data_IF_302340531035
#
_entry.id   IF_302340531035
#
_cell.length_a   1.000
_cell.length_b   1.000
_cell.length_c   1.000
_cell.angle_alpha   90.00
_cell.angle_beta   90.00
_cell.angle_gamma   90.00
#
_symmetry.space_group_name_H-M   'P 1'
#
loop_
_entity.id
_entity.type
_entity.pdbx_description
1 polymer ?
#
# COMPACT_ATOMS: atom_id res chain seq x y z
N UNK A 1 -62.71 -7.72 -35.69
CA UNK A 1 -62.38 -8.68 -34.55
C UNK A 1 -61.17 -9.56 -35.71
N UNK A 2 -60.07 -9.75 -35.21
CA UNK A 2 -58.99 -9.51 -34.11
C UNK A 2 -58.29 -8.36 -33.63
N UNK A 3 -58.12 -8.38 -32.02
CA UNK A 3 -58.01 -8.86 -31.10
C UNK A 3 -56.15 -8.42 -31.07
N UNK A 4 -55.85 -8.55 -30.01
CA UNK A 4 -54.36 -8.29 -28.98
C UNK A 4 -53.56 -7.64 -29.15
N UNK A 5 -52.38 -7.13 -28.73
CA UNK A 5 -52.52 -6.62 -26.77
C UNK A 5 -51.64 -5.16 -27.19
N UNK A 6 -51.94 -4.50 -25.83
CA UNK A 6 -51.00 -3.36 -25.95
C UNK A 6 -49.45 -3.98 -25.22
N UNK A 7 -48.61 -2.90 -24.43
CA UNK A 7 -47.22 -2.80 -23.64
C UNK A 7 -46.28 -2.52 -23.62
N UNK A 8 -46.06 -1.10 -23.22
CA UNK A 8 -44.37 -0.69 -22.61
C UNK A 8 -43.45 -1.06 -23.30
N UNK A 9 -42.20 0.09 -23.51
CA UNK A 9 -41.32 0.07 -22.67
C UNK A 9 -40.50 1.57 -22.78
N UNK A 10 -40.26 2.78 -22.81
CA UNK A 10 -39.71 2.82 -21.32
C UNK A 10 -38.16 2.19 -21.61
N UNK A 11 -37.15 3.40 -21.39
CA UNK A 11 -36.34 4.07 -21.52
C UNK A 11 -34.59 3.43 -22.14
N UNK A 12 -34.35 4.78 -22.58
CA UNK A 12 -32.65 4.32 -22.91
C UNK A 12 -32.18 6.08 -22.93
N UNK A 13 -32.17 6.79 -21.39
CA UNK A 13 -31.07 7.18 -21.07
C UNK A 13 -29.81 6.32 -20.61
N UNK A 14 -28.60 6.59 -21.20
CA UNK A 14 -27.31 5.95 -20.07
C UNK A 14 -27.50 7.38 -19.11
N UNK A 15 -27.70 7.07 -17.90
CA UNK A 15 -27.53 7.74 -16.98
C UNK A 15 -25.43 7.37 -16.70
N UNK A 16 -24.89 8.79 -16.02
CA UNK A 16 -24.07 9.02 -15.92
C UNK A 16 -23.48 7.80 -15.06
N UNK A 17 -23.15 6.66 -15.57
CA UNK A 17 -22.35 5.45 -14.84
C UNK A 17 -21.10 5.32 -14.99
N UNK A 18 -20.43 6.91 -15.10
CA UNK A 18 -18.64 6.44 -14.73
C UNK A 18 -17.87 7.28 -13.66
N UNK A 19 -18.84 6.67 -12.41
CA UNK A 19 -17.86 7.02 -11.67
C UNK A 19 -16.74 5.72 -11.53
N UNK A 20 -16.01 5.98 -12.27
CA UNK A 20 -14.89 4.88 -12.19
C UNK A 20 -14.49 4.96 -10.63
N UNK A 21 -14.53 3.78 -9.65
CA UNK A 21 -13.80 3.70 -8.81
C UNK A 21 -12.61 4.03 -8.79
N UNK A 22 -11.99 5.66 -8.04
CA UNK A 22 -10.48 6.01 -8.02
C UNK A 22 -10.28 4.55 -7.28
N UNK A 23 -9.04 3.83 -7.95
CA UNK A 23 -8.36 3.21 -7.32
C UNK A 23 -7.78 3.01 -5.97
N UNK A 24 -8.74 2.84 -5.46
CA UNK A 24 -8.41 2.79 -3.67
C UNK A 24 -7.37 2.94 -3.38
N UNK A 25 -6.44 3.91 -3.11
CA UNK A 25 -5.62 4.31 -2.69
C UNK A 25 -4.46 3.45 -2.12
N UNK A 26 -3.50 2.97 -3.16
CA UNK A 26 -2.43 2.88 -3.46
C UNK A 26 -2.08 1.09 -2.52
N UNK A 27 -2.52 0.02 -2.96
CA UNK A 27 -2.03 -1.71 -2.81
C UNK A 27 -1.11 -1.19 -3.74
N UNK A 28 0.27 -0.05 -3.71
CA UNK A 28 1.41 -0.56 -4.60
C UNK A 28 2.57 -1.44 -3.88
N UNK A 29 2.70 -2.25 -4.41
CA UNK A 29 3.38 -3.36 -4.49
C UNK A 29 5.14 -2.47 -4.21
N UNK A 30 5.28 -2.79 -3.29
CA UNK A 30 6.77 -2.07 -2.87
C UNK A 30 8.17 -2.64 -3.36
N UNK A 31 8.66 -2.37 -4.36
CA UNK A 31 10.20 -2.80 -5.05
C UNK A 31 11.20 -2.48 -4.12
N UNK A 32 12.41 -3.30 -4.18
CA UNK A 32 13.72 -2.95 -3.81
C UNK A 32 13.96 -1.42 -4.59
N UNK A 33 14.85 -0.69 -3.55
CA UNK A 33 15.02 0.74 -4.26
C UNK A 33 13.87 1.99 -3.94
N UNK A 34 12.39 1.20 -3.74
CA UNK A 34 11.75 2.37 -3.34
C UNK A 34 11.26 3.14 -2.11
N UNK A 35 11.08 3.85 -2.07
CA UNK A 35 10.82 5.06 -0.95
C UNK A 35 9.78 4.85 -0.44
N UNK A 36 10.21 4.33 0.80
CA UNK A 36 9.28 4.67 1.87
C UNK A 36 8.77 4.98 3.24
N UNK A 37 7.84 5.36 3.52
CA UNK A 37 7.63 6.30 4.82
C UNK A 37 7.14 5.27 5.91
N UNK A 38 7.95 5.61 6.98
CA UNK A 38 7.02 4.21 8.45
C UNK A 38 5.51 5.11 8.81
N UNK A 39 4.96 4.37 8.76
CA UNK A 39 3.38 5.21 9.14
C UNK A 39 2.94 4.53 10.40
N UNK A 40 3.47 3.39 11.25
CA UNK A 40 3.29 2.58 11.89
C UNK A 40 4.84 2.36 12.60
N UNK A 41 5.01 2.59 14.24
CA UNK A 41 5.87 1.99 14.77
C UNK A 41 5.92 0.88 15.34
N UNK A 42 6.10 -0.10 15.27
CA UNK A 42 5.78 -1.45 16.08
C UNK A 42 6.71 -0.81 17.50
N UNK A 43 6.51 -1.45 18.36
CA UNK A 43 7.74 -1.67 20.30
C UNK A 43 8.49 -2.06 19.45
N UNK A 44 8.57 -2.73 18.67
CA UNK A 44 10.23 -3.62 19.09
C UNK A 44 10.27 -3.60 16.81
N UNK A 45 11.29 -3.04 16.72
CA UNK A 45 11.95 -3.31 15.66
C UNK A 45 12.73 -4.68 15.09
N UNK A 46 12.37 -5.66 14.04
CA UNK A 46 13.68 -6.40 13.69
C UNK A 46 14.84 -5.97 13.09
N UNK A 47 16.38 -6.16 12.95
CA UNK A 47 17.20 -5.76 12.03
C UNK A 47 17.23 -6.76 10.91
N UNK A 48 17.45 -6.04 9.57
CA UNK A 48 17.74 -7.18 8.87
C UNK A 48 19.11 -7.24 8.57
N UNK A 49 19.89 -7.37 9.58
CA UNK A 49 21.34 -8.18 9.61
C UNK A 49 21.51 -9.54 9.33
N UNK A 50 22.36 -10.00 9.03
CA UNK A 50 22.59 -11.42 9.00
C UNK A 50 22.42 -12.54 10.68
N UNK A 51 22.28 -11.36 11.88
CA UNK A 51 21.68 -11.82 12.71
C UNK A 51 20.49 -10.93 13.29
N UNK A 52 19.35 -11.04 13.06
CA UNK A 52 18.64 -10.70 13.21
C UNK A 52 18.03 -10.26 14.53
N UNK A 53 18.41 -9.34 15.17
CA UNK A 53 18.27 -8.25 16.74
C UNK A 53 17.20 -7.75 16.62
N UNK A 54 16.01 -7.85 17.64
CA UNK A 54 15.53 -6.90 18.41
C UNK A 54 15.56 -5.57 18.89
N UNK A 55 15.30 -4.86 18.22
CA UNK A 55 15.38 -2.86 18.84
C UNK A 55 14.91 -1.94 19.24
N UNK A 56 14.51 -1.52 20.35
CA UNK A 56 13.14 -0.39 20.38
C UNK A 56 13.15 0.38 19.63
N UNK A 57 11.74 0.98 19.16
CA UNK A 57 11.24 1.96 18.66
C UNK A 57 11.82 2.70 18.10
N UNK A 58 12.59 3.72 19.60
CA UNK A 58 13.15 5.01 19.33
C UNK A 58 14.16 4.80 18.13
N UNK A 59 14.83 3.92 16.97
CA UNK A 59 15.24 3.57 16.21
C UNK A 59 14.85 4.31 15.34
N UNK A 60 13.61 4.17 15.09
CA UNK A 60 12.76 4.88 13.53
C UNK A 60 11.68 5.63 14.01
N UNK A 61 11.55 7.19 13.63
CA UNK A 61 10.39 7.78 14.18
C UNK A 61 9.24 7.36 13.14
N UNK A 62 7.62 7.34 13.89
CA UNK A 62 6.95 7.55 12.70
C UNK A 62 7.02 8.73 11.48
N UNK A 63 6.60 8.49 10.51
CA UNK A 63 7.15 9.28 8.96
C UNK A 63 8.47 9.82 8.60
N UNK A 64 9.43 8.90 9.15
CA UNK A 64 10.38 8.73 8.60
C UNK A 64 10.86 8.18 7.59
N UNK A 65 11.73 8.63 6.73
CA UNK A 65 11.39 8.30 4.98
C UNK A 65 12.68 6.70 5.27
N UNK A 66 12.77 6.07 4.50
CA UNK A 66 13.74 4.88 4.53
C UNK A 66 13.41 4.40 2.93
N UNK A 67 14.52 3.24 2.73
CA UNK A 67 14.56 2.90 1.19
C UNK A 67 14.39 1.49 1.00
N UNK A 68 13.48 0.87 0.43
CA UNK A 68 14.11 -0.79 0.26
C UNK A 68 14.78 -1.15 -0.13
N UNK A 69 15.94 -2.21 0.42
CA UNK A 69 16.83 -2.69 0.17
C UNK A 69 16.65 -4.39 -0.18
N UNK A 70 15.63 -4.77 0.24
CA UNK A 70 14.89 -6.12 -0.27
C UNK A 70 13.63 -6.22 0.36
N UNK A 71 13.32 -7.52 -0.39
CA UNK A 71 11.80 -7.94 -0.10
C UNK A 71 11.70 -9.27 -0.12
N UNK A 72 11.73 -9.59 1.10
CA UNK A 72 11.73 -10.80 1.80
C UNK A 72 10.18 -11.82 1.08
N UNK A 73 10.56 -12.77 1.25
CA UNK A 73 8.94 -14.26 1.21
C UNK A 73 8.01 -13.63 2.35
N UNK A 74 6.87 -13.62 2.42
CA UNK A 74 5.80 -13.71 3.40
C UNK A 74 5.58 -12.05 3.36
N UNK A 75 6.07 -11.10 2.34
CA UNK A 75 5.36 -9.75 2.77
C UNK A 75 6.61 -8.88 3.88
N UNK A 76 7.83 -9.28 4.11
CA UNK A 76 8.46 -8.21 5.19
C UNK A 76 9.20 -7.55 3.88
N UNK A 77 9.79 -6.08 4.70
CA UNK A 77 10.62 -5.41 3.11
C UNK A 77 11.96 -5.16 4.71
N UNK A 78 13.04 -5.18 4.47
CA UNK A 78 14.00 -4.69 4.29
C UNK A 78 14.41 -3.32 4.27
N UNK A 79 13.94 -2.63 5.43
CA UNK A 79 14.30 -0.69 4.84
C UNK A 79 15.26 -0.39 5.52
N UNK A 80 16.05 0.40 4.69
CA UNK A 80 17.24 1.40 5.50
C UNK A 80 16.50 2.62 6.00
N UNK A 81 16.77 2.98 7.02
CA UNK A 81 16.73 4.37 7.41
C UNK A 81 18.06 4.40 8.20
N UNK A 82 17.75 6.31 8.48
CA UNK A 82 19.17 6.60 8.71
C UNK A 82 20.08 5.89 9.82
N UNK A 83 19.12 5.36 10.74
CA UNK A 83 19.60 4.80 12.07
C UNK A 83 20.37 3.40 11.66
N UNK A 84 19.93 2.67 10.63
CA UNK A 84 20.04 1.04 10.30
C UNK A 84 18.97 0.63 9.09
N UNK A 85 18.84 -0.61 9.17
CA UNK A 85 18.10 -1.69 8.42
C UNK A 85 17.33 -2.11 9.04
N UNK A 86 15.87 -2.13 8.84
CA UNK A 86 15.03 -3.10 9.76
C UNK A 86 14.12 -3.56 8.45
N UNK A 87 13.58 -4.85 9.29
CA UNK A 87 12.68 -5.92 9.01
C UNK A 87 11.17 -5.42 9.63
N UNK A 88 10.07 -4.42 8.16
CA UNK A 88 9.16 -4.33 8.34
C UNK A 88 7.79 -4.96 7.63
N UNK A 89 6.94 -4.54 8.23
CA UNK A 89 5.33 -4.97 6.90
C UNK A 89 4.78 -4.15 6.25
N UNK A 90 4.62 -4.56 5.12
CA UNK A 90 3.54 -3.80 4.77
C UNK A 90 2.46 -2.72 4.95
N UNK A 91 2.04 -3.47 5.98
CA UNK A 91 0.88 -2.45 6.74
C UNK A 91 1.99 -1.30 7.51
N UNK A 92 2.97 -1.15 7.96
CA UNK A 92 4.11 -0.80 8.97
C UNK A 92 4.00 1.03 7.81
N UNK A 93 4.38 0.41 6.81
CA UNK A 93 5.03 1.19 5.70
C UNK A 93 3.91 1.86 4.50
N UNK A 94 4.10 3.16 4.04
CA UNK A 94 3.58 3.59 3.00
C UNK A 94 4.72 4.03 2.11
N UNK A 95 4.70 4.09 0.72
CA UNK A 95 5.21 4.32 -0.38
C UNK A 95 5.03 5.97 -0.35
N UNK A 96 6.50 6.57 -0.44
CA UNK A 96 6.32 8.09 -0.88
C UNK A 96 6.61 8.30 -1.98
N UNK A 97 5.45 7.88 -3.21
CA UNK A 97 4.99 8.49 -4.19
C UNK A 97 5.41 9.75 -4.42
N UNK A 98 6.90 9.96 -4.91
CA UNK A 98 7.05 11.53 -5.88
C UNK A 98 6.62 11.33 -6.90
N UNK A 99 5.94 12.48 -7.55
CA UNK A 99 6.20 12.55 -8.87
C UNK A 99 7.30 12.35 -9.94
N UNK A 100 7.92 11.58 -10.24
CA UNK A 100 9.01 11.40 -11.21
C UNK A 100 8.60 12.23 -12.31
#
# INVERSE_FOLDING_TARGET
>A
MPGSSPFLSGSSGPASESSEPLPSATEIALAVGDAVRMVSVPPYLKTADPMPMLRPADLVDSGEIGQVLEVRALGQFAVRFRRGAFLLRRADLSPVTGPG
#
